data_IF_188258705688
#
_entry.id   IF_188258705688
#
_cell.length_a   1.000
_cell.length_b   1.000
_cell.length_c   1.000
_cell.angle_alpha   90.00
_cell.angle_beta   90.00
_cell.angle_gamma   90.00
#
_symmetry.space_group_name_H-M   'P 1'
#
loop_
_entity.id
_entity.type
_entity.pdbx_description
1 polymer ?
#
# COMPACT_ATOMS: atom_id res chain seq x y z
N UNK A 1 15.80 25.59 -1.36
CA UNK A 1 15.48 24.74 -0.67
C UNK A 1 16.33 23.46 -0.61
N UNK A 2 16.88 22.72 0.56
CA UNK A 2 17.73 21.59 0.19
C UNK A 2 17.15 20.12 -0.39
N UNK A 3 17.51 20.00 -1.51
CA UNK A 3 16.65 18.77 -1.81
C UNK A 3 17.08 17.05 -0.66
N UNK A 4 16.17 16.10 -0.44
CA UNK A 4 16.41 14.80 0.36
C UNK A 4 17.00 14.38 -0.08
N UNK A 5 18.21 13.86 0.77
CA UNK A 5 19.46 12.68 0.21
C UNK A 5 19.80 12.06 1.69
N UNK A 6 20.42 10.78 1.53
CA UNK A 6 20.99 10.35 2.57
C UNK A 6 21.79 11.51 3.67
N UNK A 7 22.77 12.12 2.49
CA UNK A 7 23.49 13.27 3.59
C UNK A 7 22.80 14.16 4.55
N UNK A 8 21.75 14.98 3.88
CA UNK A 8 20.86 15.65 4.43
C UNK A 8 19.62 15.02 5.09
N UNK A 9 19.03 14.36 4.97
CA UNK A 9 18.39 13.53 6.22
C UNK A 9 18.80 13.91 7.70
N UNK A 10 17.96 14.89 8.24
CA UNK A 10 17.81 14.92 9.50
C UNK A 10 17.72 14.11 10.33
N UNK A 11 17.08 12.92 10.09
CA UNK A 11 17.10 11.37 10.92
C UNK A 11 17.60 10.76 10.43
N UNK A 12 19.18 10.22 11.30
CA UNK A 12 20.06 9.06 10.45
C UNK A 12 19.19 7.80 10.31
N UNK A 13 18.59 7.89 10.35
CA UNK A 13 17.70 6.69 10.84
C UNK A 13 17.50 6.38 8.86
N UNK A 14 16.69 7.52 8.05
CA UNK A 14 16.89 7.87 6.30
C UNK A 14 18.02 7.59 6.23
N UNK A 15 18.82 8.49 6.69
CA UNK A 15 20.24 9.05 6.25
C UNK A 15 21.60 8.37 6.55
N UNK A 16 22.35 8.18 7.76
CA UNK A 16 23.66 7.07 7.97
C UNK A 16 23.36 6.18 8.07
N UNK A 17 22.02 5.27 8.58
CA UNK A 17 21.85 4.12 8.70
C UNK A 17 21.01 3.86 7.78
N UNK A 18 20.52 4.48 6.70
CA UNK A 18 19.56 4.51 5.61
C UNK A 18 19.61 2.65 4.88
N UNK A 19 20.92 2.47 4.72
CA UNK A 19 21.26 1.15 4.04
C UNK A 19 20.90 0.01 5.23
N UNK A 20 20.78 -0.22 6.65
CA UNK A 20 20.40 -1.16 7.52
C UNK A 20 19.11 -0.85 7.97
N UNK A 21 18.17 0.48 7.24
CA UNK A 21 16.87 -0.17 7.62
C UNK A 21 16.26 0.14 5.94
N UNK A 22 16.70 -0.09 5.20
CA UNK A 22 15.75 -0.03 3.65
C UNK A 22 14.91 -1.06 3.44
N UNK A 23 14.81 -2.07 4.08
CA UNK A 23 13.63 -3.24 4.34
C UNK A 23 12.33 -2.60 4.87
N UNK A 24 12.42 -1.39 5.58
CA UNK A 24 11.43 -0.88 6.59
C UNK A 24 10.92 -0.03 5.39
N UNK A 25 11.33 0.57 4.43
CA UNK A 25 10.66 1.30 3.42
C UNK A 25 9.39 1.14 3.14
N UNK A 26 9.38 -0.33 2.70
CA UNK A 26 8.37 -0.63 2.01
C UNK A 26 7.03 -0.76 2.92
N UNK A 27 7.63 -0.60 4.23
CA UNK A 27 6.57 -1.21 5.36
C UNK A 27 6.21 0.25 5.95
N UNK A 28 6.92 0.74 6.59
CA UNK A 28 6.69 1.77 7.75
C UNK A 28 6.52 3.65 6.73
N UNK A 29 7.31 3.28 6.00
CA UNK A 29 7.14 5.02 4.91
C UNK A 29 5.82 5.22 4.54
N UNK A 30 5.47 6.27 4.47
CA UNK A 30 4.14 6.94 3.42
C UNK A 30 3.65 5.61 2.68
N UNK A 31 4.80 5.87 1.60
CA UNK A 31 4.80 4.99 0.37
C UNK A 31 3.98 3.08 0.86
N UNK A 32 4.97 2.51 2.09
CA UNK A 32 4.39 1.44 2.88
C UNK A 32 2.94 1.74 3.41
N UNK A 33 2.79 2.76 4.21
CA UNK A 33 0.99 2.82 4.56
C UNK A 33 0.29 2.96 3.30
N UNK A 34 0.49 3.71 2.32
CA UNK A 34 -0.46 3.95 1.51
C UNK A 34 -0.31 2.84 0.28
N UNK A 35 0.38 1.92 0.13
CA UNK A 35 -0.03 0.16 -0.63
C UNK A 35 -0.61 -0.16 0.14
N UNK A 36 -0.41 -0.34 1.81
CA UNK A 36 -1.27 -1.49 2.49
C UNK A 36 -3.02 -0.78 2.44
N UNK A 37 -2.96 0.86 2.39
CA UNK A 37 -4.35 1.32 2.37
C UNK A 37 -5.03 1.00 1.16
N UNK A 38 -4.00 0.84 -0.14
CA UNK A 38 -4.59 0.25 -1.21
C UNK A 38 -5.34 -1.22 -1.63
N UNK A 39 -4.66 -1.73 -0.83
CA UNK A 39 -4.58 -3.10 -0.82
C UNK A 39 -5.95 -3.72 0.44
N UNK A 40 -5.78 -2.99 1.49
CA UNK A 40 -7.30 -3.04 2.33
C UNK A 40 -8.40 -2.44 1.40
N UNK A 41 -8.84 -1.67 0.71
CA UNK A 41 -9.49 -0.81 0.18
C UNK A 41 -9.93 -1.60 -1.26
N UNK A 42 -8.98 -2.50 -1.96
CA UNK A 42 -9.61 -3.22 -2.56
C UNK A 42 -9.95 -4.20 -1.96
N UNK A 43 -9.82 -5.01 -0.96
CA UNK A 43 -10.05 -6.15 -0.48
C UNK A 43 -11.42 -5.90 0.70
N UNK A 44 -11.90 -4.73 0.91
CA UNK A 44 -13.12 -4.58 1.54
C UNK A 44 -14.01 -4.36 0.12
N UNK A 45 -13.53 -3.84 -0.83
CA UNK A 45 -14.60 -3.39 -2.31
C UNK A 45 -14.68 -4.80 -2.55
N UNK A 46 -13.88 -5.83 -2.44
CA UNK A 46 -14.06 -7.26 -3.11
C UNK A 46 -15.11 -7.90 -1.85
N UNK A 47 -14.65 -7.62 -0.66
CA UNK A 47 -15.64 -8.45 0.30
C UNK A 47 -17.12 -8.05 -0.03
N UNK A 48 -17.23 -6.86 0.18
CA UNK A 48 -18.48 -6.03 -0.49
C UNK A 48 -19.70 -6.83 -1.59
N UNK A 49 -18.51 -7.27 -2.65
CA UNK A 49 -19.26 -7.64 -3.45
C UNK A 49 -19.82 -8.48 -3.53
N UNK A 50 -19.11 -9.62 -2.71
CA UNK A 50 -19.24 -11.29 -2.56
C UNK A 50 -20.38 -11.11 -1.64
N UNK A 51 -20.84 -9.86 -0.73
CA UNK A 51 -21.65 -10.02 0.18
C UNK A 51 -23.26 -10.36 -0.15
N UNK A 52 -23.91 -11.56 -0.14
CA UNK A 52 -25.18 -11.94 -0.67
C UNK A 52 -25.93 -10.61 -0.93
N UNK A 53 -26.32 -9.97 0.57
CA UNK A 53 -27.28 -9.26 1.09
C UNK A 53 -26.60 -8.00 0.39
N UNK A 54 -25.71 -7.33 -0.03
CA UNK A 54 -25.75 -6.14 -0.43
C UNK A 54 -25.57 -6.10 -2.15
N UNK A 55 -27.15 -5.69 -2.41
CA UNK A 55 -27.43 -6.01 -3.71
C UNK A 55 -26.98 -4.69 -4.89
N UNK A 56 -26.16 -3.35 -4.24
CA UNK A 56 -25.93 -2.20 -4.13
C UNK A 56 -24.27 -2.76 -5.15
N UNK A 57 -23.81 -3.27 -4.75
CA UNK A 57 -22.21 -4.35 -5.40
C UNK A 57 -22.41 -5.36 -5.68
N UNK A 58 -22.57 -6.04 -6.77
CA UNK A 58 -22.99 -7.41 -7.25
C UNK A 58 -21.59 -7.98 -7.35
N UNK A 59 -21.45 -9.22 -7.95
CA UNK A 59 -20.24 -9.63 -8.11
C UNK A 59 -19.09 -9.53 -8.92
N UNK A 60 -17.83 -9.03 -8.79
CA UNK A 60 -17.18 -8.93 -9.49
C UNK A 60 -17.12 -9.85 -10.87
N UNK A 61 -16.53 -9.94 -11.36
CA UNK A 61 -16.17 -10.90 -12.55
C UNK A 61 -14.80 -11.58 -12.23
N UNK A 62 -14.74 -12.41 -12.85
CA UNK A 62 -13.59 -13.22 -12.52
C UNK A 62 -12.42 -13.01 -12.84
N UNK A 63 -12.41 -11.92 -14.17
CA UNK A 63 -11.20 -11.15 -14.89
C UNK A 63 -10.95 -9.99 -13.72
N UNK A 64 -11.62 -9.24 -13.35
CA UNK A 64 -11.72 -8.21 -12.65
C UNK A 64 -11.36 -8.53 -11.08
N UNK A 65 -11.47 -9.76 -10.94
CA UNK A 65 -11.36 -10.14 -9.27
C UNK A 65 -9.52 -10.46 -9.72
N UNK A 66 -9.32 -11.14 -10.57
CA UNK A 66 -7.95 -11.55 -10.97
C UNK A 66 -7.19 -10.02 -11.17
N UNK A 67 -7.75 -9.28 -11.97
CA UNK A 67 -6.36 -7.64 -11.65
C UNK A 67 -6.63 -7.34 -10.28
N UNK A 68 -7.25 -7.38 -9.71
CA UNK A 68 -7.25 -6.85 -8.11
C UNK A 68 -6.54 -7.53 -7.18
N UNK A 69 -6.33 -8.79 -7.13
CA UNK A 69 -5.04 -9.84 -6.72
C UNK A 69 -3.77 -9.90 -7.29
N UNK A 70 -4.06 -9.37 -8.04
CA UNK A 70 -2.59 -9.04 -8.61
C UNK A 70 -1.68 -7.50 -8.45
N UNK A 71 -2.89 -6.51 -7.53
CA UNK A 71 -2.36 -5.36 -7.44
C UNK A 71 -1.82 -5.20 -5.81
#
# INVERSE_FOLDING_TARGET
MLELSALTAISPIDGRYGSKTSSLRDVFSEYGLIKARVIVEIRWLQCLAKHPLISEVPPLSDTANQLLENL
#
